data_IF_551834841874
#
_entry.id   IF_551834841874
#
_cell.length_a   1.000
_cell.length_b   1.000
_cell.length_c   1.000
_cell.angle_alpha   90.00
_cell.angle_beta   90.00
_cell.angle_gamma   90.00
#
_symmetry.space_group_name_H-M   'P 1'
#
loop_
_entity.id
_entity.type
_entity.pdbx_description
1 polymer ?
#
# COMPACT_ATOMS: atom_id res chain seq x y z
N UNK A 1 -2.28 -28.07 21.46
CA UNK A 1 -3.75 -27.99 21.56
C UNK A 1 -3.55 -28.09 20.15
N UNK A 2 -4.13 -28.69 19.81
CA UNK A 2 -5.54 -28.87 18.57
C UNK A 2 -6.03 -27.62 18.30
N UNK A 3 -6.53 -27.69 16.28
CA UNK A 3 -6.52 -28.59 15.54
C UNK A 3 -7.39 -27.49 14.51
N UNK A 4 -6.02 -27.62 13.78
CA UNK A 4 -7.26 -26.72 12.13
C UNK A 4 -8.26 -27.23 12.17
N UNK A 5 -8.84 -26.01 11.44
CA UNK A 5 -10.32 -25.98 11.18
C UNK A 5 -10.69 -24.79 9.75
N UNK A 6 -10.08 -24.77 8.45
CA UNK A 6 -10.93 -23.78 7.54
C UNK A 6 -12.35 -23.54 8.15
N UNK A 7 -12.86 -22.47 7.23
CA UNK A 7 -14.28 -22.19 6.84
C UNK A 7 -13.33 -20.87 5.77
N UNK A 8 -13.93 -20.62 4.50
CA UNK A 8 -14.77 -21.04 3.67
C UNK A 8 -15.77 -20.11 3.32
N UNK A 9 -15.77 -19.40 2.17
CA UNK A 9 -16.01 -18.23 1.92
C UNK A 9 -18.05 -18.33 1.66
N UNK A 10 -19.10 -17.08 1.90
CA UNK A 10 -20.14 -17.04 1.86
C UNK A 10 -20.22 -16.37 0.68
N UNK A 11 -19.67 -15.71 -0.72
CA UNK A 11 -19.82 -15.03 -1.60
C UNK A 11 -21.73 -15.21 -2.22
N UNK A 12 -22.36 -13.91 -1.58
CA UNK A 12 -23.83 -14.11 -1.84
C UNK A 12 -24.04 -12.97 -3.05
N UNK A 13 -24.01 -13.80 -4.15
CA UNK A 13 -24.28 -12.77 -5.33
C UNK A 13 -26.10 -12.54 -5.13
N UNK A 14 -26.71 -11.25 -5.33
CA UNK A 14 -28.06 -10.60 -5.51
C UNK A 14 -27.86 -10.60 -6.74
N UNK A 15 -27.93 -10.46 -7.90
CA UNK A 15 -28.35 -10.36 -9.02
C UNK A 15 -29.50 -9.91 -9.55
N UNK A 16 -30.10 -8.50 -10.45
CA UNK A 16 -30.74 -8.18 -11.27
C UNK A 16 -32.43 -8.20 -10.21
N UNK A 17 -32.04 -6.43 -11.00
CA UNK A 17 -33.79 -6.10 -11.11
C UNK A 17 -34.11 -4.69 -11.46
N UNK A 18 -34.07 -3.77 -12.47
CA UNK A 18 -35.07 -2.96 -12.42
C UNK A 18 -34.72 -2.42 -14.46
N UNK A 19 -35.38 -3.13 -15.07
CA UNK A 19 -35.73 -2.30 -16.29
C UNK A 19 -36.73 -1.64 -16.21
N UNK A 20 -36.80 -0.77 -17.69
CA UNK A 20 -36.92 0.48 -17.63
C UNK A 20 -39.10 0.29 -17.58
N UNK A 21 -39.35 1.20 -17.70
CA UNK A 21 -40.89 1.21 -18.16
C UNK A 21 -42.06 1.02 -17.06
N UNK A 22 -43.41 2.11 -17.47
CA UNK A 22 -43.94 3.23 -16.63
C UNK A 22 -45.21 2.68 -16.59
N UNK A 23 -45.31 2.80 -14.91
CA UNK A 23 -47.11 3.54 -14.44
C UNK A 23 -47.41 3.91 -12.96
N UNK A 24 -47.86 5.28 -12.91
CA UNK A 24 -48.71 5.82 -11.70
C UNK A 24 -50.32 5.19 -11.86
N UNK A 25 -50.87 5.11 -11.03
CA UNK A 25 -50.65 6.27 -9.64
C UNK A 25 -51.38 5.74 -8.64
N UNK A 26 -51.52 6.03 -7.56
CA UNK A 26 -52.19 5.93 -6.10
C UNK A 26 -51.74 6.48 -4.64
N UNK A 27 -52.02 7.76 -4.54
CA UNK A 27 -52.61 8.48 -2.49
C UNK A 27 -51.12 8.27 -1.84
N UNK A 28 -51.43 9.49 -1.27
CA UNK A 28 -51.04 9.90 0.18
C UNK A 28 -51.03 9.42 1.26
N UNK A 29 -49.82 9.42 1.78
CA UNK A 29 -49.74 9.78 3.85
C UNK A 29 -48.71 9.91 4.22
N UNK A 30 -48.26 11.09 4.92
CA UNK A 30 -46.85 11.29 5.80
C UNK A 30 -45.85 11.76 5.17
N UNK A 31 -45.24 12.64 5.82
CA UNK A 31 -43.60 13.14 6.19
C UNK A 31 -43.08 12.01 7.19
N UNK A 32 -42.96 11.18 6.68
CA UNK A 32 -41.68 10.29 7.35
C UNK A 32 -40.75 11.04 7.64
N UNK A 33 -40.48 11.33 9.29
CA UNK A 33 -39.37 12.02 9.58
C UNK A 33 -38.44 11.24 9.07
N UNK A 34 -37.11 11.68 8.15
CA UNK A 34 -36.29 11.18 7.59
C UNK A 34 -35.36 11.33 8.92
N UNK A 35 -35.53 10.06 9.81
CA UNK A 35 -34.38 9.58 10.48
C UNK A 35 -33.45 9.55 10.51
N UNK A 36 -32.17 10.72 10.51
CA UNK A 36 -30.84 10.74 9.64
C UNK A 36 -30.51 9.21 10.29
N UNK A 37 -29.91 8.75 9.40
CA UNK A 37 -29.28 7.49 9.90
C UNK A 37 -28.10 7.80 10.53
N UNK A 38 -27.43 7.77 11.53
CA UNK A 38 -25.97 8.24 12.30
C UNK A 38 -25.14 7.97 11.35
N UNK A 39 -24.61 8.56 10.69
CA UNK A 39 -23.44 8.86 9.80
C UNK A 39 -22.41 6.99 10.69
N UNK A 40 -22.18 6.04 10.39
CA UNK A 40 -21.22 5.51 11.04
C UNK A 40 -19.84 6.11 10.87
N UNK A 41 -19.56 6.59 12.06
CA UNK A 41 -17.80 6.88 11.99
C UNK A 41 -17.00 6.60 11.05
N UNK A 42 -16.80 7.38 10.12
CA UNK A 42 -15.66 7.19 9.08
C UNK A 42 -14.37 6.57 9.84
N UNK A 43 -14.16 5.47 9.76
CA UNK A 43 -13.03 4.87 10.35
C UNK A 43 -11.55 5.80 9.63
N UNK A 44 -11.42 7.22 10.38
CA UNK A 44 -10.46 7.57 10.02
C UNK A 44 -9.36 7.16 9.64
N UNK A 45 -8.95 6.65 8.71
CA UNK A 45 -7.70 5.99 8.32
C UNK A 45 -6.45 7.18 8.74
N UNK A 46 -5.44 6.94 9.05
CA UNK A 46 -4.06 7.63 9.09
C UNK A 46 -3.93 8.61 8.06
N UNK A 47 -3.79 9.75 8.65
CA UNK A 47 -3.94 10.83 7.68
C UNK A 47 -2.65 10.94 6.41
N UNK A 48 -2.82 10.78 5.62
CA UNK A 48 -1.24 11.07 5.00
C UNK A 48 -0.36 11.97 4.75
N UNK A 49 0.88 11.61 4.15
CA UNK A 49 1.55 12.72 5.17
C UNK A 49 2.49 13.18 3.97
N UNK A 50 3.13 14.32 3.88
CA UNK A 50 3.65 15.47 2.86
C UNK A 50 4.56 13.98 2.15
N UNK A 51 4.62 14.42 0.76
CA UNK A 51 5.99 13.97 0.31
C UNK A 51 7.13 14.23 0.72
N UNK A 52 7.65 15.25 1.37
CA UNK A 52 8.91 15.40 2.10
C UNK A 52 8.69 14.37 3.24
N UNK A 53 8.05 14.42 4.24
CA UNK A 53 8.21 13.85 5.62
C UNK A 53 7.84 12.02 4.96
N UNK A 54 7.12 11.56 3.88
CA UNK A 54 7.49 10.37 3.48
C UNK A 54 9.16 9.87 3.33
N UNK A 55 10.03 10.79 2.24
CA UNK A 55 10.88 11.22 2.30
C UNK A 55 11.97 10.90 3.09
N UNK A 56 11.59 11.95 4.48
CA UNK A 56 12.38 11.64 5.87
C UNK A 56 12.29 10.11 6.27
N UNK A 57 11.18 9.88 6.18
CA UNK A 57 11.01 8.45 6.69
C UNK A 57 11.85 7.37 5.72
N UNK A 58 12.21 8.08 4.55
CA UNK A 58 12.63 7.04 3.74
C UNK A 58 14.21 6.86 3.77
N UNK A 59 14.72 8.02 3.81
CA UNK A 59 16.09 8.30 3.93
C UNK A 59 17.26 8.61 5.47
N UNK A 60 16.16 8.75 6.62
CA UNK A 60 16.57 9.29 8.01
C UNK A 60 16.92 7.35 8.50
N UNK A 61 17.89 7.88 9.29
CA UNK A 61 18.59 6.69 10.02
C UNK A 61 19.53 6.16 9.66
N UNK A 62 20.65 6.74 8.97
CA UNK A 62 21.91 6.08 8.40
C UNK A 62 22.06 4.39 7.56
N UNK A 63 22.87 3.80 8.11
CA UNK A 63 22.89 2.62 8.27
C UNK A 63 21.36 1.53 8.24
N UNK A 64 20.53 1.78 8.84
CA UNK A 64 19.07 1.62 9.12
C UNK A 64 17.67 2.27 8.23
N UNK A 65 18.37 3.16 7.51
CA UNK A 65 17.64 3.58 6.42
C UNK A 65 16.82 2.99 5.80
N UNK A 66 15.56 2.94 5.25
CA UNK A 66 14.73 2.42 4.48
C UNK A 66 15.54 2.58 3.02
N UNK A 67 16.45 3.21 2.76
CA UNK A 67 17.33 3.96 1.86
C UNK A 67 18.85 2.69 1.58
N UNK A 68 19.41 3.28 2.42
CA UNK A 68 20.50 1.95 2.99
C UNK A 68 20.31 0.76 2.79
N UNK A 69 19.14 0.01 3.15
CA UNK A 69 18.41 -0.86 3.16
C UNK A 69 18.15 -1.70 1.56
N UNK A 70 17.31 -0.82 1.09
CA UNK A 70 17.33 -1.03 -0.26
C UNK A 70 18.40 -1.03 -1.62
N UNK A 71 19.01 -0.43 -1.05
CA UNK A 71 20.50 -0.17 -2.44
C UNK A 71 21.52 -1.64 -1.90
N UNK A 72 21.36 -1.77 -0.25
CA UNK A 72 22.32 -3.22 0.01
C UNK A 72 21.93 -4.58 -0.18
N UNK A 73 20.58 -4.17 -0.38
CA UNK A 73 19.47 -5.80 -0.59
C UNK A 73 18.91 -6.12 -1.82
N UNK A 74 18.72 -4.79 -2.60
CA UNK A 74 17.93 -4.66 -3.66
C UNK A 74 19.30 -5.41 -5.00
N UNK A 75 20.48 -5.55 -4.92
CA UNK A 75 21.54 -6.23 -6.00
C UNK A 75 21.32 -8.03 -5.94
N UNK A 76 21.07 -7.69 -4.35
CA UNK A 76 20.56 -9.68 -3.95
C UNK A 76 20.06 -10.08 -4.48
N UNK A 77 18.74 -9.85 -5.40
CA UNK A 77 17.36 -10.12 -5.51
C UNK A 77 17.14 -11.59 -6.17
N UNK A 78 18.71 -11.65 -6.70
CA UNK A 78 18.59 -12.80 -8.40
C UNK A 78 18.94 -14.16 -7.39
N UNK A 79 19.31 -14.15 -6.22
CA UNK A 79 19.97 -15.46 -5.41
C UNK A 79 20.24 -15.65 -3.86
N UNK A 80 18.88 -15.10 -3.27
CA UNK A 80 18.69 -14.74 -1.87
C UNK A 80 19.23 -16.12 -1.09
N UNK A 81 19.48 -15.95 -0.49
CA UNK A 81 19.95 -17.05 0.72
C UNK A 81 19.02 -17.29 2.04
N UNK A 82 19.44 -18.14 2.94
CA UNK A 82 18.31 -17.87 4.20
C UNK A 82 18.52 -16.91 4.82
N UNK A 83 19.43 -15.74 4.78
CA UNK A 83 20.10 -14.68 5.62
C UNK A 83 19.56 -13.33 4.29
N UNK A 84 20.08 -13.44 3.45
CA UNK A 84 19.34 -12.54 2.25
C UNK A 84 17.73 -12.57 2.41
N UNK A 85 17.05 -13.78 2.47
CA UNK A 85 15.41 -13.57 2.98
C UNK A 85 14.81 -13.18 3.64
N UNK A 86 15.96 -13.13 4.62
CA UNK A 86 15.45 -12.26 5.75
C UNK A 86 15.64 -10.68 6.01
N UNK A 87 16.25 -10.54 5.31
CA UNK A 87 16.81 -8.72 4.98
C UNK A 87 16.04 -8.28 4.08
N UNK A 88 15.68 -9.00 2.69
CA UNK A 88 14.67 -8.57 2.06
C UNK A 88 12.93 -8.76 2.68
N UNK A 89 13.07 -9.54 3.44
CA UNK A 89 11.25 -9.43 4.42
C UNK A 89 11.34 -8.16 5.00
N UNK A 90 12.51 -7.81 6.01
CA UNK A 90 12.65 -6.94 6.67
C UNK A 90 12.58 -5.21 5.82
N UNK A 91 12.81 -5.23 4.08
CA UNK A 91 12.94 -4.10 3.40
C UNK A 91 11.36 -3.94 3.07
N UNK A 92 10.76 -5.09 2.72
CA UNK A 92 9.58 -4.91 2.32
C UNK A 92 8.48 -4.43 3.41
N UNK A 93 9.00 -5.18 4.80
CA UNK A 93 8.38 -4.49 5.81
C UNK A 93 8.26 -2.91 5.93
N UNK A 94 9.65 -2.37 6.32
CA UNK A 94 10.01 -1.27 6.08
C UNK A 94 9.38 -0.29 4.99
N UNK A 95 9.68 -0.69 3.46
CA UNK A 95 8.71 -0.06 2.54
C UNK A 95 6.76 0.15 2.83
N UNK A 96 6.42 -1.35 3.36
CA UNK A 96 5.28 -1.06 3.46
C UNK A 96 4.74 -0.04 4.42
N UNK A 97 5.57 -0.21 6.06
CA UNK A 97 5.06 0.45 6.90
C UNK A 97 5.01 2.34 6.46
N UNK A 98 5.85 2.86 5.35
CA UNK A 98 5.53 4.00 4.99
C UNK A 98 4.98 3.81 3.94
N UNK A 99 4.59 2.89 3.22
CA UNK A 99 3.49 2.57 2.30
C UNK A 99 1.80 3.21 2.98
N UNK A 100 1.41 3.09 4.49
CA UNK A 100 0.87 2.82 5.54
C UNK A 100 0.42 4.37 5.63
N UNK A 101 0.92 5.13 5.12
CA UNK A 101 1.25 6.78 5.38
C UNK A 101 1.47 7.66 4.41
N UNK A 102 1.66 7.01 2.87
CA UNK A 102 2.39 7.58 1.92
C UNK A 102 0.89 8.16 1.62
N UNK A 103 1.31 9.79 0.85
CA UNK A 103 0.45 10.07 -0.20
C UNK A 103 0.26 9.38 -1.54
N UNK A 104 -1.11 10.03 -2.35
CA UNK A 104 -0.98 9.95 -3.48
C UNK A 104 0.03 9.88 -4.54
N UNK A 105 1.09 10.91 -4.32
CA UNK A 105 2.09 11.24 -5.07
C UNK A 105 3.63 9.86 -4.89
N UNK A 106 3.66 10.05 -3.73
CA UNK A 106 4.60 9.20 -3.22
C UNK A 106 4.17 7.21 -3.03
N UNK A 107 3.09 7.13 -3.30
CA UNK A 107 2.47 5.68 -2.73
C UNK A 107 2.90 4.97 -4.47
N UNK A 108 2.72 4.70 -5.38
CA UNK A 108 3.05 4.29 -6.77
C UNK A 108 4.75 3.90 -6.75
N UNK A 109 4.97 5.36 -6.56
CA UNK A 109 6.94 5.03 -6.28
C UNK A 109 7.38 4.43 -5.69
N UNK A 110 7.03 4.15 -4.02
CA UNK A 110 6.68 3.06 -2.70
C UNK A 110 6.64 1.80 -3.23
N UNK A 111 5.82 1.59 -3.89
CA UNK A 111 4.90 0.43 -4.19
C UNK A 111 6.14 -0.15 -5.60
N UNK A 112 6.91 0.80 -6.13
CA UNK A 112 7.57 0.26 -7.76
C UNK A 112 8.97 -0.29 -7.37
N UNK A 113 9.37 0.14 -6.00
CA UNK A 113 10.48 -0.30 -5.13
C UNK A 113 9.93 -1.71 -4.44
N UNK A 114 8.93 -1.68 -4.00
CA UNK A 114 8.82 -2.71 -2.97
C UNK A 114 8.53 -4.06 -3.98
N UNK A 115 7.68 -4.22 -4.98
CA UNK A 115 7.16 -4.68 -6.35
C UNK A 115 8.62 -6.17 -6.28
N UNK A 116 9.64 -5.45 -6.89
CA UNK A 116 11.17 -6.56 -6.84
C UNK A 116 11.21 -7.03 -5.16
N UNK A 117 11.19 -6.60 -4.42
CA UNK A 117 11.38 -7.18 -2.68
C UNK A 117 10.16 -8.30 -2.36
N UNK A 118 8.81 -8.00 -2.64
CA UNK A 118 7.84 -9.00 -2.93
C UNK A 118 7.75 -10.08 -3.69
N UNK A 119 8.36 -9.94 -5.10
CA UNK A 119 8.67 -11.08 -5.85
C UNK A 119 9.42 -12.24 -5.30
N UNK A 120 10.60 -11.03 -4.92
CA UNK A 120 11.77 -11.94 -4.32
C UNK A 120 11.07 -13.07 -3.34
N UNK A 121 10.81 -12.69 -2.72
CA UNK A 121 10.36 -13.58 -1.83
C UNK A 121 9.17 -14.58 -2.30
N UNK A 122 8.23 -14.04 -3.25
CA UNK A 122 6.91 -15.23 -3.33
C UNK A 122 7.34 -16.26 -4.44
N UNK A 123 8.14 -15.72 -5.53
CA UNK A 123 8.16 -16.54 -6.03
C UNK A 123 9.91 -16.36 -6.88
N UNK A 124 10.72 -16.03 -5.80
CA UNK A 124 11.89 -15.69 -6.90
C UNK A 124 12.48 -15.31 -8.03
N UNK A 125 11.86 -14.52 -7.89
CA UNK A 125 11.82 -13.52 -9.18
C UNK A 125 11.97 -12.06 -8.67
N UNK A 126 12.77 -11.65 -8.39
CA UNK A 126 12.99 -10.08 -7.62
C UNK A 126 14.00 -9.78 -8.94
N UNK A 127 13.95 -8.38 -9.47
CA UNK A 127 14.73 -7.64 -10.28
C UNK A 127 15.88 -6.70 -9.75
N UNK A 128 17.00 -7.58 -9.98
CA UNK A 128 17.62 -5.67 -9.39
C UNK A 128 17.71 -4.50 -9.72
N UNK A 129 17.73 -4.76 -11.18
CA UNK A 129 17.47 -3.18 -12.28
C UNK A 129 15.94 -2.85 -12.24
N UNK A 130 15.21 -3.10 -11.71
CA UNK A 130 13.65 -2.37 -11.74
C UNK A 130 13.69 -1.59 -10.09
N UNK A 131 14.78 -2.48 -9.04
CA UNK A 131 14.97 -1.63 -7.69
C UNK A 131 15.63 -0.85 -8.17
N UNK A 132 16.80 -0.92 -9.03
CA UNK A 132 17.56 0.53 -9.16
C UNK A 132 16.86 1.93 -9.21
N UNK A 133 16.14 1.51 -10.69
CA UNK A 133 14.99 2.62 -11.34
C UNK A 133 14.18 3.02 -10.33
N UNK A 134 13.35 2.36 -10.11
CA UNK A 134 12.63 2.87 -9.43
C UNK A 134 12.71 3.54 -8.19
N UNK A 135 14.27 3.04 -6.98
CA UNK A 135 14.74 4.01 -6.33
C UNK A 135 15.09 5.08 -7.14
N UNK A 136 15.61 5.45 -8.03
CA UNK A 136 16.07 6.65 -8.75
C UNK A 136 14.81 7.80 -8.98
N UNK A 137 14.44 6.78 -9.51
CA UNK A 137 12.49 7.75 -10.03
C UNK A 137 12.04 8.22 -8.70
N UNK A 138 12.21 7.36 -7.07
CA UNK A 138 11.88 7.97 -5.86
C UNK A 138 12.47 9.33 -5.54
N UNK A 139 14.01 8.89 -5.30
CA UNK A 139 14.53 9.82 -5.23
C UNK A 139 14.82 11.39 -6.22
N UNK A 140 14.67 11.44 -7.53
CA UNK A 140 14.46 12.39 -8.00
C UNK A 140 12.63 12.92 -7.71
N UNK A 141 11.61 12.31 -7.23
CA UNK A 141 10.71 12.94 -6.51
C UNK A 141 10.48 13.75 -5.83
N UNK A 142 11.62 13.15 -4.70
CA UNK A 142 11.86 13.65 -3.22
C UNK A 142 12.63 15.16 -3.40
N UNK A 143 13.21 14.86 -4.55
CA UNK A 143 14.25 16.50 -5.12
C UNK A 143 12.90 17.57 -5.37
N UNK A 144 12.55 17.14 -6.50
CA UNK A 144 11.22 17.88 -6.94
C UNK A 144 10.31 18.36 -6.16
N UNK A 145 9.97 17.14 -4.78
CA UNK A 145 9.35 18.16 -3.52
C UNK A 145 9.65 18.90 -2.65
N UNK A 146 11.23 19.21 -3.00
CA UNK A 146 11.96 19.92 -2.03
C UNK A 146 12.95 19.24 -0.77
N UNK A 147 12.83 18.17 -1.08
CA UNK A 147 13.36 17.64 0.11
C UNK A 147 15.18 17.03 0.21
N UNK A 148 15.89 17.84 1.13
CA UNK A 148 17.47 18.29 1.18
C UNK A 148 18.09 16.74 1.52
N UNK A 149 18.88 16.41 1.04
CA UNK A 149 19.60 15.44 1.48
C UNK A 149 20.61 15.83 2.59
N UNK A 150 20.40 15.49 3.90
CA UNK A 150 21.57 15.55 4.69
C UNK A 150 22.25 14.78 4.31
N UNK A 151 24.01 15.26 4.53
CA UNK A 151 24.91 14.56 4.52
C UNK A 151 25.55 13.97 5.73
#
# INVERSE_FOLDING_TARGET
MRKHLAAIAALSVVLLGACAGPDQPGAATSPSASASVPEAPTESGPEPISTVQTCAGYYDGGEYSVDHRVTTWGPELGGLDEEGGVQVTVVRDRLQSLLLYANDETTPALAAIQVPFQNALSNGAGNPEQVAEAAAAFRTLCEDAGYEFTR
#
